data_IF_010421666267
#
_entry.id   IF_010421666267
#
_cell.length_a   1.000
_cell.length_b   1.000
_cell.length_c   1.000
_cell.angle_alpha   90.00
_cell.angle_beta   90.00
_cell.angle_gamma   90.00
#
_symmetry.space_group_name_H-M   'P 1'
#
loop_
_entity.id
_entity.type
_entity.pdbx_description
1 polymer ?
#
# COMPACT_ATOMS: atom_id res chain seq x y z
N UNK A 1 20.99 -1.54 -15.30
CA UNK A 1 21.42 -1.38 -13.99
C UNK A 1 21.87 0.18 -13.88
N UNK A 2 22.10 1.01 -15.12
CA UNK A 2 22.26 2.35 -15.26
C UNK A 2 21.34 3.27 -15.16
N UNK A 3 20.07 2.79 -14.79
CA UNK A 3 19.18 3.91 -14.34
C UNK A 3 19.20 3.98 -13.13
N UNK A 4 19.54 3.06 -12.05
CA UNK A 4 19.11 3.12 -10.45
C UNK A 4 20.26 4.05 -10.25
N UNK A 5 21.27 4.46 -11.03
CA UNK A 5 22.31 5.04 -10.13
C UNK A 5 22.33 6.41 -11.15
N UNK A 6 21.25 6.88 -11.70
CA UNK A 6 20.90 8.47 -12.57
C UNK A 6 20.66 9.66 -11.15
N UNK A 7 21.70 10.39 -11.05
CA UNK A 7 21.08 11.17 -10.13
C UNK A 7 20.21 11.66 -9.57
N UNK A 8 19.08 12.20 -10.69
CA UNK A 8 17.90 12.37 -10.60
C UNK A 8 16.89 11.39 -9.84
N UNK A 9 17.26 10.05 -9.89
CA UNK A 9 16.31 8.89 -9.83
C UNK A 9 17.20 8.98 -8.19
N UNK A 10 18.35 8.83 -7.61
CA UNK A 10 18.46 8.62 -5.99
C UNK A 10 17.96 10.09 -5.18
N UNK A 11 18.11 11.25 -6.18
CA UNK A 11 17.89 12.88 -5.22
C UNK A 11 15.76 12.39 -5.17
N UNK A 12 14.99 11.76 -6.19
CA UNK A 12 13.38 11.43 -6.19
C UNK A 12 13.38 10.66 -4.95
N UNK A 13 14.53 9.32 -4.78
CA UNK A 13 14.74 8.23 -3.85
C UNK A 13 14.81 9.09 -2.68
N UNK A 14 15.70 9.82 -2.36
CA UNK A 14 16.11 10.16 -1.18
C UNK A 14 14.94 11.04 -0.66
N UNK A 15 14.09 12.49 -1.28
CA UNK A 15 13.23 12.69 -0.75
C UNK A 15 11.85 12.10 -0.56
N UNK A 16 11.65 10.75 -1.52
CA UNK A 16 10.41 9.98 -1.30
C UNK A 16 10.95 9.29 -0.25
N UNK A 17 12.01 9.01 0.27
CA UNK A 17 12.36 7.76 1.51
C UNK A 17 12.17 9.04 2.52
N UNK A 18 13.17 9.89 2.80
CA UNK A 18 12.72 10.89 3.80
C UNK A 18 11.16 11.11 4.20
N UNK A 19 10.22 11.43 3.32
CA UNK A 19 8.91 11.47 3.36
C UNK A 19 8.44 10.46 3.57
N UNK A 20 8.43 9.69 3.12
CA UNK A 20 8.57 8.02 3.65
C UNK A 20 8.31 7.79 5.49
N UNK A 21 9.19 7.67 5.47
CA UNK A 21 9.91 7.68 6.94
C UNK A 21 9.46 8.43 7.50
N UNK A 22 8.94 9.73 7.14
CA UNK A 22 8.74 10.81 8.11
C UNK A 22 7.15 10.77 8.82
N UNK A 23 6.38 9.82 7.47
CA UNK A 23 4.70 9.66 7.90
C UNK A 23 4.87 8.18 8.28
N UNK A 24 5.67 7.09 8.39
CA UNK A 24 5.97 5.86 9.01
C UNK A 24 6.76 6.47 10.54
N UNK A 25 6.59 7.40 10.98
CA UNK A 25 7.35 7.94 12.62
C UNK A 25 6.20 7.72 13.51
N UNK A 26 5.22 8.51 13.36
CA UNK A 26 4.36 8.24 14.80
C UNK A 26 3.50 6.87 14.48
N UNK A 27 3.95 5.56 13.69
CA UNK A 27 3.42 4.42 14.06
C UNK A 27 4.49 3.91 14.62
N UNK A 28 5.81 4.23 14.10
CA UNK A 28 7.13 3.42 14.75
C UNK A 28 6.98 3.81 16.39
N UNK A 29 6.99 4.97 16.49
CA UNK A 29 7.32 6.21 17.93
C UNK A 29 5.76 5.25 19.10
N UNK A 30 5.04 4.19 18.71
CA UNK A 30 4.18 3.59 19.54
C UNK A 30 3.84 2.37 19.46
N UNK A 31 5.07 2.08 18.77
CA UNK A 31 5.75 0.15 18.80
C UNK A 31 6.42 -0.10 20.15
N UNK A 32 6.03 0.20 21.32
CA UNK A 32 6.22 0.35 22.60
C UNK A 32 6.91 -0.83 23.02
N UNK A 33 6.64 -1.89 22.34
CA UNK A 33 6.77 -3.34 22.79
C UNK A 33 8.07 -4.01 21.82
N UNK A 34 8.20 -3.25 21.07
CA UNK A 34 9.61 -3.73 20.45
C UNK A 34 11.33 -3.40 21.01
N UNK A 35 11.80 -4.92 21.15
CA UNK A 35 13.15 -4.47 21.84
C UNK A 35 13.67 -3.52 20.87
N UNK A 36 13.91 -3.60 19.75
CA UNK A 36 14.69 -3.18 18.59
C UNK A 36 14.88 -0.78 19.08
N UNK A 37 15.77 -0.51 19.39
CA UNK A 37 15.61 0.99 19.56
C UNK A 37 15.23 1.88 18.58
N UNK A 38 13.75 2.79 18.61
CA UNK A 38 13.55 3.14 17.55
C UNK A 38 14.62 3.92 16.38
N UNK A 39 15.53 4.47 16.88
CA UNK A 39 16.37 5.37 15.88
C UNK A 39 17.02 4.16 14.68
N UNK A 40 16.80 2.79 15.05
CA UNK A 40 17.85 1.93 14.06
C UNK A 40 16.62 1.31 13.72
N UNK A 41 15.11 1.10 13.95
CA UNK A 41 14.31 0.94 13.25
C UNK A 41 13.77 1.95 12.04
N UNK A 42 14.04 3.13 12.74
CA UNK A 42 13.82 4.37 11.43
C UNK A 42 15.61 4.18 10.78
N UNK A 43 16.41 4.38 10.89
CA UNK A 43 17.59 4.37 9.72
C UNK A 43 16.36 2.63 9.04
N UNK A 44 16.64 1.78 9.46
CA UNK A 44 16.82 0.64 8.71
C UNK A 44 15.70 0.36 7.91
N UNK A 45 14.19 1.23 8.38
CA UNK A 45 13.50 1.62 7.73
C UNK A 45 13.42 2.64 6.04
N UNK A 46 14.12 3.30 6.80
CA UNK A 46 14.70 4.63 6.05
C UNK A 46 15.38 4.41 4.71
N UNK A 47 16.27 3.09 5.01
CA UNK A 47 17.19 2.86 4.08
C UNK A 47 16.74 2.17 3.26
N UNK A 48 15.43 0.49 3.17
CA UNK A 48 14.85 0.30 2.61
C UNK A 48 14.05 0.84 1.45
N UNK A 49 13.32 1.94 2.45
CA UNK A 49 12.53 2.79 1.96
C UNK A 49 13.45 3.63 0.29
N UNK A 50 14.95 4.01 0.78
CA UNK A 50 15.29 4.42 -0.28
C UNK A 50 15.83 3.81 -1.41
N UNK A 51 16.23 1.69 -0.88
CA UNK A 51 16.47 0.89 -2.31
C UNK A 51 15.42 0.85 -2.92
N UNK A 52 13.51 0.88 -2.08
CA UNK A 52 12.58 0.57 -3.16
C UNK A 52 12.07 1.95 -3.87
N UNK A 53 11.60 2.76 -3.16
CA UNK A 53 12.03 4.03 -3.82
C UNK A 53 12.87 3.84 -4.97
N UNK A 54 14.19 4.01 -5.01
CA UNK A 54 14.85 4.01 -6.56
C UNK A 54 14.89 3.03 -7.19
N UNK A 55 14.16 1.81 -6.96
CA UNK A 55 13.71 0.72 -7.89
C UNK A 55 12.61 1.09 -8.57
N UNK A 56 11.61 1.65 -7.85
CA UNK A 56 10.58 2.22 -8.38
C UNK A 56 10.77 3.33 -9.78
N UNK A 57 11.30 4.38 -9.18
CA UNK A 57 11.43 5.70 -9.97
C UNK A 57 12.60 4.96 -11.19
N UNK A 58 13.38 4.01 -11.17
CA UNK A 58 14.06 4.06 -12.35
C UNK A 58 13.75 2.85 -13.04
N UNK A 59 13.06 1.62 -12.55
CA UNK A 59 12.21 0.67 -13.48
C UNK A 59 10.97 1.07 -13.76
N UNK A 60 10.15 1.63 -13.12
CA UNK A 60 8.85 2.13 -13.34
C UNK A 60 8.56 2.66 -14.58
N UNK A 61 9.49 4.01 -14.57
CA UNK A 61 9.70 5.32 -15.56
C UNK A 61 10.28 4.11 -16.99
N UNK A 62 11.14 3.32 -16.81
CA UNK A 62 12.05 2.52 -17.39
C UNK A 62 10.79 1.48 -18.93
N UNK A 63 10.12 0.93 -17.73
CA UNK A 63 9.64 0.04 -18.66
C UNK A 63 7.98 0.55 -18.77
N UNK A 64 7.06 1.10 -17.94
CA UNK A 64 6.01 1.88 -18.17
C UNK A 64 5.74 3.04 -19.29
N UNK A 65 7.11 3.76 -19.28
CA UNK A 65 6.76 5.22 -20.20
C UNK A 65 6.40 6.17 -19.75
N UNK A 66 6.32 6.24 -18.10
CA UNK A 66 5.41 7.20 -17.61
C UNK A 66 6.19 7.60 -16.26
N UNK A 67 6.07 8.86 -15.74
CA UNK A 67 6.26 9.27 -14.39
C UNK A 67 5.63 8.70 -13.24
N UNK A 68 6.66 8.15 -11.88
CA UNK A 68 6.01 7.97 -10.80
C UNK A 68 4.77 9.06 -10.26
N UNK A 69 5.60 9.93 -10.19
CA UNK A 69 4.84 11.36 -9.65
C UNK A 69 4.16 11.97 -10.95
N UNK A 70 3.13 11.90 -11.25
CA UNK A 70 2.07 12.66 -12.38
C UNK A 70 1.55 13.86 -11.91
N UNK A 71 1.92 15.19 -11.91
CA UNK A 71 1.72 16.34 -11.11
C UNK A 71 -0.26 16.72 -11.87
N UNK A 72 -0.16 16.34 -12.94
CA UNK A 72 -1.30 16.59 -13.93
C UNK A 72 -1.76 15.35 -14.17
N UNK A 73 -2.63 14.67 -13.29
CA UNK A 73 -3.49 13.13 -13.58
C UNK A 73 -4.70 14.23 -13.97
N UNK A 74 -5.23 13.41 -14.72
CA UNK A 74 -6.70 13.43 -15.83
C UNK A 74 -7.55 13.20 -15.09
N UNK A 75 -8.55 13.83 -14.76
CA UNK A 75 -10.18 13.79 -14.37
C UNK A 75 -10.51 12.81 -14.24
N UNK A 76 -10.48 12.14 -15.02
CA UNK A 76 -10.98 10.67 -15.21
C UNK A 76 -9.73 9.60 -14.58
N UNK A 77 -9.30 9.99 -14.13
CA UNK A 77 -7.87 9.09 -13.32
C UNK A 77 -8.18 9.00 -11.68
N UNK A 78 -8.85 10.12 -11.35
CA UNK A 78 -9.15 10.72 -10.19
C UNK A 78 -10.86 9.83 -9.73
N UNK A 79 -11.80 10.54 -10.69
CA UNK A 79 -12.65 9.77 -11.04
C UNK A 79 -12.58 8.37 -10.24
N UNK A 80 -12.18 7.86 -11.26
CA UNK A 80 -12.24 6.53 -11.20
C UNK A 80 -10.96 5.79 -10.04
N UNK A 81 -10.33 6.69 -9.17
CA UNK A 81 -9.64 6.53 -7.96
C UNK A 81 -11.00 6.77 -6.84
N UNK A 82 -11.61 7.60 -6.95
CA UNK A 82 -12.36 8.04 -5.85
C UNK A 82 -13.43 6.78 -5.59
N UNK A 83 -14.21 6.58 -7.21
CA UNK A 83 -15.25 5.53 -7.06
C UNK A 83 -15.00 4.05 -6.66
N UNK A 84 -13.00 3.76 -6.74
CA UNK A 84 -12.50 2.41 -6.37
C UNK A 84 -12.40 2.59 -4.86
N UNK A 85 -11.58 3.77 -4.52
CA UNK A 85 -12.02 4.00 -2.96
C UNK A 85 -13.05 3.97 -2.63
N UNK A 86 -14.17 4.70 -2.56
CA UNK A 86 -15.07 4.54 -2.40
C UNK A 86 -16.50 3.24 -2.13
N UNK A 87 -16.44 2.74 -3.33
CA UNK A 87 -16.62 1.18 -3.59
C UNK A 87 -16.15 0.00 -2.56
N UNK A 88 -14.63 0.49 -2.71
CA UNK A 88 -13.99 -0.56 -2.00
C UNK A 88 -14.18 -0.24 -0.37
N UNK A 89 -14.15 1.28 0.24
CA UNK A 89 -14.55 1.48 1.31
C UNK A 89 -15.62 0.92 1.70
N UNK A 90 -16.74 0.64 1.36
CA UNK A 90 -17.96 -0.08 1.35
C UNK A 90 -18.15 -1.45 1.38
N UNK A 91 -17.18 -1.81 0.61
CA UNK A 91 -17.44 -3.60 0.25
C UNK A 91 -16.51 -3.89 1.52
N UNK A 92 -15.39 -3.64 1.74
CA UNK A 92 -14.60 -3.92 2.99
C UNK A 92 -15.29 -3.78 4.68
N UNK A 93 -15.50 -2.47 5.18
CA UNK A 93 -16.09 -1.99 6.12
C UNK A 93 -17.07 -3.44 6.39
N UNK A 94 -18.28 -3.95 5.00
CA UNK A 94 -19.30 -5.03 5.14
C UNK A 94 -19.18 -6.22 5.32
N UNK A 95 -17.70 -6.57 4.92
CA UNK A 95 -17.40 -7.88 4.48
C UNK A 95 -15.99 -8.21 5.08
N UNK A 96 -14.77 -7.57 5.25
CA UNK A 96 -14.02 -8.39 5.44
C UNK A 96 -13.54 -7.85 7.10
N UNK A 97 -14.05 -6.08 7.46
CA UNK A 97 -14.06 -5.20 8.79
C UNK A 97 -14.90 -6.31 9.79
N UNK A 98 -15.95 -6.67 9.86
CA UNK A 98 -16.57 -7.29 10.78
C UNK A 98 -15.26 -8.96 11.14
N UNK A 99 -15.01 -9.66 10.16
CA UNK A 99 -14.32 -10.19 10.40
C UNK A 99 -12.84 -10.71 10.86
N UNK A 100 -12.15 -8.91 10.31
CA UNK A 100 -10.83 -9.15 10.92
C UNK A 100 -10.77 -8.20 12.21
N UNK A 101 -12.10 -7.60 12.83
CA UNK A 101 -12.43 -7.03 14.14
C UNK A 101 -12.21 -7.90 15.10
N UNK A 102 -12.51 -9.10 14.97
CA UNK A 102 -13.54 -10.05 15.49
C UNK A 102 -12.07 -10.87 16.04
N UNK A 103 -11.29 -11.37 15.07
CA UNK A 103 -10.03 -12.10 14.51
C UNK A 103 -8.44 -11.17 15.54
N UNK A 104 -8.55 -9.59 15.13
CA UNK A 104 -7.21 -8.94 15.31
C UNK A 104 -7.92 -7.79 15.54
N UNK A 105 -8.53 -7.44 16.66
CA UNK A 105 -8.76 -5.80 17.25
C UNK A 105 -8.39 -4.77 17.02
N UNK A 106 -6.86 -5.47 17.50
CA UNK A 106 -5.69 -4.20 17.91
C UNK A 106 -5.00 -3.53 16.17
N UNK A 107 -5.00 -4.47 15.32
CA UNK A 107 -5.39 -3.99 13.79
C UNK A 107 -6.49 -2.64 13.46
N UNK A 108 -7.14 -2.46 14.14
CA UNK A 108 -8.39 -1.57 13.88
C UNK A 108 -8.23 -0.39 14.61
N UNK A 109 -8.03 0.82 14.29
CA UNK A 109 -8.11 2.35 15.09
C UNK A 109 -9.02 2.16 16.36
N UNK A 110 -8.68 2.47 17.11
CA UNK A 110 -9.08 2.52 18.83
C UNK A 110 -9.86 4.20 18.91
N UNK A 111 -8.73 4.86 18.45
CA UNK A 111 -9.17 6.45 18.41
C UNK A 111 -8.50 7.39 17.33
N UNK A 112 -9.15 8.52 17.06
CA UNK A 112 -8.62 9.50 15.70
C UNK A 112 -7.02 9.59 15.69
N UNK A 113 -6.39 9.00 16.50
CA UNK A 113 -4.63 9.53 16.69
C UNK A 113 -4.34 8.27 16.24
N UNK A 114 -5.14 7.20 16.72
CA UNK A 114 -4.62 5.81 16.10
C UNK A 114 -4.87 5.80 14.41
N UNK A 115 -5.99 5.95 14.35
CA UNK A 115 -6.88 6.12 12.68
C UNK A 115 -5.50 7.11 11.82
N UNK A 116 -4.99 7.73 12.42
CA UNK A 116 -4.11 8.82 11.41
C UNK A 116 -2.60 8.20 11.45
N UNK A 117 -2.12 7.83 12.45
CA UNK A 117 -0.88 7.03 12.33
C UNK A 117 -1.28 6.07 11.32
N UNK A 118 -1.60 5.02 11.53
CA UNK A 118 -2.15 4.26 10.25
C UNK A 118 -2.28 4.59 8.98
N UNK A 119 -3.19 5.56 8.53
CA UNK A 119 -3.03 6.20 7.42
C UNK A 119 -1.96 7.01 6.80
N UNK A 120 -1.05 7.58 7.69
CA UNK A 120 0.76 8.22 7.85
C UNK A 120 1.06 6.60 7.04
N UNK A 121 1.03 5.93 7.68
CA UNK A 121 2.30 4.55 7.91
C UNK A 121 1.70 4.04 6.48
N UNK A 122 0.47 3.31 5.62
CA UNK A 122 -0.07 3.07 5.16
C UNK A 122 0.38 4.06 3.71
N UNK A 123 -0.10 5.30 3.44
CA UNK A 123 0.57 6.73 2.30
C UNK A 123 2.16 6.52 2.79
N UNK A 124 3.13 6.24 3.79
CA UNK A 124 4.71 6.45 3.22
C UNK A 124 5.22 4.91 3.15
N UNK A 125 4.47 4.37 3.66
CA UNK A 125 5.13 2.92 3.55
C UNK A 125 4.55 1.45 2.99
N UNK A 126 3.54 1.17 3.21
CA UNK A 126 2.73 -0.13 3.11
C UNK A 126 2.83 0.06 1.57
N UNK A 127 1.95 0.57 0.94
CA UNK A 127 1.83 0.93 -0.59
C UNK A 127 2.81 0.90 -1.03
N UNK A 128 4.53 1.54 -0.53
CA UNK A 128 5.49 1.22 -1.50
C UNK A 128 5.91 -0.44 -1.44
N UNK A 129 6.12 -0.94 -0.14
CA UNK A 129 6.60 -2.15 0.19
C UNK A 129 5.45 -3.50 -0.52
N UNK A 130 4.12 -2.93 -0.21
CA UNK A 130 3.13 -4.16 -0.96
C UNK A 130 2.55 -3.98 -2.75
N UNK A 131 3.01 -2.69 -3.39
CA UNK A 131 2.34 -2.16 -4.62
C UNK A 131 3.35 -1.97 -5.57
N UNK A 132 4.04 -1.14 -4.86
CA UNK A 132 5.09 -0.41 -5.72
C UNK A 132 6.40 -1.01 -5.97
N UNK A 133 7.09 -1.31 -5.31
CA UNK A 133 8.53 -2.37 -5.45
C UNK A 133 8.04 -3.52 -5.94
N UNK A 134 7.07 -4.37 -5.38
CA UNK A 134 6.81 -5.48 -6.24
C UNK A 134 6.26 -5.37 -7.65
N UNK A 135 5.83 -4.61 -8.30
CA UNK A 135 5.25 -3.93 -9.23
C UNK A 135 6.99 -3.61 -10.12
N UNK A 136 7.43 -2.70 -10.01
CA UNK A 136 8.70 -2.06 -10.13
C UNK A 136 9.46 -3.50 -10.89
N UNK A 137 9.76 -4.11 -9.63
CA UNK A 137 10.50 -5.72 -9.67
C UNK A 137 10.21 -6.34 -10.92
N UNK A 138 8.80 -6.48 -11.06
CA UNK A 138 8.37 -7.37 -11.73
C UNK A 138 8.40 -6.46 -13.22
N UNK A 139 8.18 -5.50 -13.61
CA UNK A 139 8.14 -5.03 -14.44
C UNK A 139 9.45 -4.85 -15.36
N UNK A 140 10.33 -4.78 -14.51
CA UNK A 140 12.23 -5.34 -14.86
C UNK A 140 12.28 -6.63 -15.63
N UNK A 141 11.58 -7.88 -14.44
CA UNK A 141 12.49 -8.67 -14.81
C UNK A 141 10.89 -9.30 -16.56
N UNK A 142 9.86 -8.99 -16.51
CA UNK A 142 9.19 -9.55 -17.09
C UNK A 142 8.92 -8.42 -18.19
N UNK A 143 9.14 -6.98 -18.10
CA UNK A 143 9.03 -6.26 -19.32
C UNK A 143 7.50 -6.02 -19.61
N UNK A 144 6.56 -6.51 -19.45
CA UNK A 144 5.13 -6.66 -19.53
C UNK A 144 4.46 -5.70 -18.11
N UNK A 145 4.10 -5.04 -18.72
CA UNK A 145 2.87 -4.32 -17.33
C UNK A 145 1.93 -5.17 -16.74
N UNK A 146 1.19 -6.26 -17.64
CA UNK A 146 0.22 -7.30 -17.51
C UNK A 146 0.76 -8.03 -16.95
N UNK A 147 2.02 -9.29 -16.94
CA UNK A 147 2.38 -9.83 -16.48
C UNK A 147 2.96 -9.33 -15.01
N UNK A 148 3.36 -8.08 -15.02
CA UNK A 148 4.12 -7.60 -13.46
C UNK A 148 2.58 -7.38 -12.32
N UNK A 149 1.69 -6.88 -13.04
CA UNK A 149 0.71 -6.69 -12.16
C UNK A 149 -0.05 -8.12 -11.80
N UNK A 150 0.15 -9.06 -12.36
CA UNK A 150 -0.43 -10.33 -12.08
C UNK A 150 0.52 -10.96 -11.44
N UNK A 151 1.71 -10.86 -11.72
CA UNK A 151 2.75 -11.35 -10.34
C UNK A 151 2.90 -10.90 -9.33
N UNK A 152 2.64 -9.54 -9.02
CA UNK A 152 2.26 -8.73 -7.78
C UNK A 152 0.94 -9.28 -7.46
N UNK A 153 -0.03 -8.92 -7.77
CA UNK A 153 -1.34 -9.66 -7.09
C UNK A 153 -1.33 -11.11 -6.46
N UNK A 154 -0.16 -11.99 -7.22
CA UNK A 154 -0.19 -13.24 -6.90
C UNK A 154 1.14 -13.34 -4.95
N UNK A 155 1.87 -12.43 -5.63
CA UNK A 155 2.99 -11.77 -4.44
C UNK A 155 1.82 -11.79 -3.23
N UNK A 156 1.23 -10.88 -3.49
CA UNK A 156 -0.18 -10.28 -2.56
C UNK A 156 -1.00 -11.56 -1.40
N UNK A 157 -1.15 -12.37 -2.45
CA UNK A 157 -1.61 -13.47 -1.88
C UNK A 157 -0.73 -14.63 -1.25
N UNK A 158 0.55 -14.21 -1.24
CA UNK A 158 1.18 -14.86 -0.64
C UNK A 158 1.33 -14.30 0.65
N UNK A 159 1.96 -12.93 0.36
CA UNK A 159 1.64 -12.04 2.05
C UNK A 159 0.58 -12.40 2.55
N UNK A 160 -0.69 -12.33 2.51
CA UNK A 160 -1.75 -12.69 3.01
C UNK A 160 -1.42 -13.60 3.86
N UNK A 161 -0.83 -15.16 2.68
CA UNK A 161 -0.79 -16.33 3.43
C UNK A 161 0.04 -16.65 4.48
N UNK A 162 1.31 -16.01 4.58
CA UNK A 162 2.47 -15.35 5.64
C UNK A 162 1.59 -14.60 7.06
N UNK A 163 1.12 -13.60 6.51
CA UNK A 163 1.01 -12.85 7.61
C UNK A 163 -0.59 -13.07 8.60
N UNK A 164 -1.14 -14.05 7.90
CA UNK A 164 -2.35 -14.32 8.41
C UNK A 164 -2.65 -15.63 8.52
N UNK A 165 -3.30 -16.29 9.44
CA UNK A 165 -3.94 -17.68 9.87
C UNK A 165 -5.15 -17.58 9.00
N UNK A 166 -4.90 -17.69 7.64
CA UNK A 166 -5.86 -17.86 7.28
C UNK A 166 -7.31 -18.93 7.61
N UNK A 167 -6.62 -19.94 7.53
CA UNK A 167 -8.09 -21.10 8.51
C UNK A 167 -8.95 -20.67 9.38
N UNK A 168 -8.40 -19.52 10.25
CA UNK A 168 -9.09 -18.73 11.56
C UNK A 168 -9.32 -17.55 11.13
N UNK A 169 -9.05 -16.69 9.71
CA UNK A 169 -9.62 -15.40 9.30
C UNK A 169 -11.22 -15.87 8.87
N UNK A 170 -10.89 -16.55 7.98
CA UNK A 170 -11.86 -17.33 7.39
C UNK A 170 -12.47 -19.16 7.54
N UNK A 171 -13.32 -20.03 8.44
CA UNK A 171 -13.46 -21.14 9.11
C UNK A 171 -14.32 -21.98 7.72
N UNK A 172 -14.25 -20.75 6.93
CA UNK A 172 -14.48 -21.72 5.75
C UNK A 172 -13.99 -21.54 4.39
N UNK A 173 -14.18 -22.40 3.22
CA UNK A 173 -13.26 -22.01 2.11
C UNK A 173 -14.24 -21.39 1.15
N UNK A 174 -15.31 -21.19 1.18
CA UNK A 174 -15.61 -19.73 0.81
C UNK A 174 -15.34 -18.32 1.42
N UNK A 175 -14.92 -18.33 2.36
CA UNK A 175 -14.71 -16.99 2.63
C UNK A 175 -13.05 -16.70 3.08
N UNK A 176 -12.14 -18.19 2.44
CA UNK A 176 -10.69 -17.39 2.17
C UNK A 176 -11.21 -17.71 0.57
N UNK A 177 -11.54 -17.90 -0.27
CA UNK A 177 -11.79 -17.48 -1.87
C UNK A 177 -12.28 -15.82 -1.61
N UNK A 178 -13.42 -15.55 -1.13
CA UNK A 178 -13.69 -14.43 -0.86
C UNK A 178 -12.83 -13.53 -0.43
N UNK A 179 -12.19 -13.61 0.70
CA UNK A 179 -10.40 -12.47 0.92
C UNK A 179 -9.52 -12.57 -0.14
N UNK A 180 -9.16 -13.82 -0.64
CA UNK A 180 -8.21 -13.47 -1.79
C UNK A 180 -8.77 -12.96 -3.00
N UNK A 181 -10.32 -13.59 -3.30
CA UNK A 181 -10.28 -12.74 -4.93
C UNK A 181 -10.72 -11.28 -4.59
N UNK A 182 -11.34 -10.87 -3.13
CA UNK A 182 -11.21 -9.36 -2.59
C UNK A 182 -9.41 -8.69 -2.67
N UNK A 183 -8.38 -9.21 -2.45
CA UNK A 183 -7.35 -8.54 -2.29
C UNK A 183 -7.17 -8.83 -3.86
N UNK A 184 -7.00 -9.85 -3.96
CA UNK A 184 -6.65 -9.73 -6.10
C UNK A 184 -7.15 -8.66 -6.71
N UNK A 185 -8.51 -8.40 -6.47
CA UNK A 185 -9.10 -7.26 -6.94
C UNK A 185 -8.99 -6.40 -6.93
N UNK A 186 -8.51 -5.51 -5.80
CA UNK A 186 -7.96 -4.43 -4.95
C UNK A 186 -6.23 -4.28 -5.68
N UNK A 187 -5.93 -5.17 -5.69
CA UNK A 187 -4.43 -4.85 -5.95
C UNK A 187 -4.69 -4.44 -7.67
N UNK A 188 -5.36 -5.27 -8.25
CA UNK A 188 -5.48 -4.83 -9.73
C UNK A 188 -5.54 -3.61 -9.78
N UNK A 189 -7.18 -2.96 -9.27
CA UNK A 189 -7.44 -2.00 -9.74
C UNK A 189 -5.97 -0.81 -9.04
N UNK A 190 -5.71 -0.77 -8.08
CA UNK A 190 -4.65 0.04 -7.07
C UNK A 190 -3.72 0.00 -8.11
N UNK A 191 -2.96 -0.99 -8.41
CA UNK A 191 -1.99 -1.28 -10.04
C UNK A 191 -2.47 -0.94 -11.01
N UNK A 192 -3.58 -0.53 -11.63
CA UNK A 192 -4.27 0.11 -12.80
C UNK A 192 -4.86 1.30 -12.84
N UNK A 193 -4.67 1.92 -11.32
CA UNK A 193 -4.67 3.38 -11.05
C UNK A 193 -3.89 4.01 -11.39
N UNK A 194 -2.42 3.17 -10.47
CA UNK A 194 -0.74 3.71 -10.81
C UNK A 194 -0.14 3.45 -12.12
N UNK A 195 -0.79 2.76 -13.01
CA UNK A 195 0.11 2.41 -14.34
C UNK A 195 -0.54 3.69 -14.86
N UNK A 196 -1.77 4.22 -14.53
CA UNK A 196 -2.39 5.53 -15.42
C UNK A 196 -1.89 7.06 -14.94
N UNK A 197 -2.25 6.66 -13.79
CA UNK A 197 -2.42 8.14 -13.39
C UNK A 197 -1.01 8.52 -11.93
N UNK A 198 -0.18 7.21 -11.88
CA UNK A 198 0.87 7.59 -10.97
C UNK A 198 0.47 7.49 -9.37
N UNK A 199 1.11 7.92 -8.57
CA UNK A 199 1.05 7.87 -7.21
C UNK A 199 0.03 8.41 -6.47
N UNK A 200 -0.32 9.88 -7.12
CA UNK A 200 -1.38 10.26 -6.67
C UNK A 200 -2.50 10.17 -6.39
N UNK A 201 -3.33 9.50 -7.15
CA UNK A 201 -4.31 8.40 -7.32
C UNK A 201 -4.76 7.33 -6.42
N UNK A 202 -3.20 6.93 -6.21
CA UNK A 202 -3.12 5.74 -5.51
C UNK A 202 -3.49 6.17 -3.69
N UNK A 203 -2.56 6.99 -3.66
CA UNK A 203 -2.60 7.70 -2.67
C UNK A 203 -4.44 8.35 -1.90
N UNK A 204 -5.00 8.70 -2.83
CA UNK A 204 -6.28 8.98 -2.71
C UNK A 204 -7.12 7.86 -2.71
N UNK A 205 -6.99 6.78 -3.22
CA UNK A 205 -7.95 5.35 -3.13
C UNK A 205 -7.32 4.64 -1.54
N UNK A 206 -6.25 5.01 -1.09
CA UNK A 206 -5.94 4.71 0.18
C UNK A 206 -6.17 5.42 1.47
N UNK A 207 -6.54 6.62 0.95
CA UNK A 207 -7.16 7.55 2.31
C UNK A 207 -8.82 7.92 2.16
N UNK A 208 -9.46 6.92 1.15
CA UNK A 208 -10.84 6.94 0.84
C UNK A 208 -10.94 5.56 1.38
N UNK A 209 -10.22 4.41 1.38
CA UNK A 209 -9.88 3.03 2.11
C UNK A 209 -10.18 3.00 3.25
N UNK A 210 -9.40 3.90 3.97
CA UNK A 210 -8.84 4.38 5.50
C UNK A 210 -9.99 5.18 5.99
N UNK A 211 -10.79 5.96 5.21
CA UNK A 211 -11.67 6.55 6.14
C UNK A 211 -13.06 5.79 6.21
N UNK A 212 -13.26 4.94 6.11
CA UNK A 212 -14.07 3.66 6.69
C UNK A 212 -14.18 3.12 7.86
N UNK A 213 -12.86 3.81 8.29
CA UNK A 213 -12.44 3.27 9.75
C UNK A 213 -13.00 4.23 11.25
N UNK A 214 -12.85 5.78 10.32
CA UNK A 214 -13.41 6.93 11.20
C UNK A 214 -14.75 7.23 11.05
N UNK A 215 -15.44 6.66 10.01
CA UNK A 215 -17.09 6.41 10.05
C UNK A 215 -17.27 5.40 11.11
N UNK A 216 -16.59 4.64 11.24
CA UNK A 216 -17.18 3.13 12.22
C UNK A 216 -16.61 3.57 13.40
N UNK A 217 -15.78 4.49 13.97
CA UNK A 217 -15.22 4.64 15.36
C UNK A 217 -16.46 6.34 15.69
N UNK A 218 -17.09 6.78 14.97
CA UNK A 218 -17.81 7.94 15.27
C UNK A 218 -19.38 7.42 15.21
N UNK A 219 -19.35 6.29 14.67
CA UNK A 219 -20.94 5.40 14.60
C UNK A 219 -21.20 4.73 15.73
N UNK A 220 -19.80 4.18 16.42
CA UNK A 220 -20.02 3.89 17.78
C UNK A 220 -20.03 4.21 19.15
N UNK A 221 -19.72 5.81 19.04
CA UNK A 221 -20.08 6.59 19.70
C UNK A 221 -21.45 7.22 20.10
#
# INVERSE_FOLDING_TARGET
MRSLVKPEVLKQAAGAAAFSTLLAWPRLARWSDNPTPLWLAVVTLGWAAFCLWAAVFAWHEEYSGRPVLQWRVPAREWLLATLAGVIGAALFSQTIDPLGRALRPQDYPVNTAAWGTQVLFYLGFEQLFIYLAPLAFFLRLTRSAQIAVGATAVLRIFFLWLGTDLPRLAPSASGVLWLVLARVVATLVVLGIFLRGGLLPVCWVGLLLHARHWFAMEAGR
#
